data_IF_279587520043
#
_entry.id   IF_279587520043
#
_cell.length_a   1.000
_cell.length_b   1.000
_cell.length_c   1.000
_cell.angle_alpha   90.00
_cell.angle_beta   90.00
_cell.angle_gamma   90.00
#
_symmetry.space_group_name_H-M   'P 1'
#
loop_
_entity.id
_entity.type
_entity.pdbx_description
1 polymer ?
#
# COMPACT_ATOMS: atom_id res chain seq x y z
N UNK A 1 14.85 20.99 8.05
CA UNK A 1 15.93 20.34 7.79
C UNK A 1 15.17 18.40 8.38
N UNK A 2 14.50 18.02 7.39
CA UNK A 2 14.02 16.75 7.97
C UNK A 2 13.08 15.40 6.69
N UNK A 3 13.40 16.16 5.23
CA UNK A 3 12.40 15.87 4.82
C UNK A 3 12.84 14.90 3.86
N UNK A 4 14.60 14.73 3.72
CA UNK A 4 15.00 13.33 3.00
C UNK A 4 15.51 12.21 3.82
N UNK A 5 15.13 12.03 4.90
CA UNK A 5 15.34 10.86 5.65
C UNK A 5 13.57 9.85 5.32
N UNK A 6 12.28 10.84 5.05
CA UNK A 6 11.09 9.98 5.50
C UNK A 6 10.92 9.36 3.89
N UNK A 7 11.53 10.18 2.79
CA UNK A 7 11.13 9.52 1.65
C UNK A 7 11.83 7.91 1.12
N UNK A 8 13.18 8.12 1.72
CA UNK A 8 13.69 6.13 1.48
C UNK A 8 13.48 5.66 2.41
N UNK A 9 12.64 5.93 3.70
CA UNK A 9 11.42 4.94 4.46
C UNK A 9 10.05 4.49 3.75
N UNK A 10 9.32 5.25 3.19
CA UNK A 10 8.30 5.02 2.11
C UNK A 10 8.77 3.66 0.92
N UNK A 11 9.63 4.10 0.91
CA UNK A 11 10.09 2.74 -0.37
C UNK A 11 10.26 1.82 -0.05
N UNK A 12 11.09 2.06 1.20
CA UNK A 12 11.94 0.52 2.05
C UNK A 12 10.71 0.26 2.33
N UNK A 13 9.49 0.62 3.23
CA UNK A 13 8.34 -0.26 3.48
C UNK A 13 7.09 -0.78 2.28
N UNK A 14 7.17 -0.16 1.27
CA UNK A 14 6.70 -0.93 -0.04
C UNK A 14 7.04 -2.00 -0.70
N UNK A 15 8.42 -1.81 -0.52
CA UNK A 15 9.32 -2.95 -0.86
C UNK A 15 8.99 -4.47 -0.76
N UNK A 16 9.00 -3.81 0.81
CA UNK A 16 8.81 -4.74 2.36
C UNK A 16 7.41 -5.36 1.73
N UNK A 17 6.17 -4.42 1.77
CA UNK A 17 5.02 -4.94 1.77
C UNK A 17 5.09 -6.14 0.06
N UNK A 18 5.26 -5.60 -0.50
CA UNK A 18 5.43 -6.21 -1.84
C UNK A 18 6.08 -7.78 -2.02
N UNK A 19 7.27 -7.85 -1.27
CA UNK A 19 7.52 -8.91 -0.41
C UNK A 19 6.73 -9.79 0.00
N UNK A 20 6.44 -9.49 0.97
CA UNK A 20 5.29 -10.12 1.85
C UNK A 20 3.44 -10.25 1.03
N UNK A 21 3.41 -10.14 0.21
CA UNK A 21 1.93 -10.09 -0.11
C UNK A 21 2.59 -11.55 -1.26
N UNK A 22 3.15 -11.66 -1.82
CA UNK A 22 3.66 -12.18 -3.28
C UNK A 22 4.33 -13.85 -1.65
N UNK A 23 4.80 -13.77 -0.57
CA UNK A 23 5.23 -14.90 0.42
C UNK A 23 3.69 -14.96 0.70
N UNK A 24 2.10 -14.46 0.79
CA UNK A 24 1.11 -14.67 1.21
C UNK A 24 0.64 -14.00 2.65
N UNK A 25 1.74 -13.81 3.53
CA UNK A 25 1.17 -12.54 4.36
C UNK A 25 0.95 -11.32 3.78
N UNK A 26 -0.50 -11.81 3.51
CA UNK A 26 -1.00 -10.72 3.38
C UNK A 26 -1.22 -9.46 4.44
N UNK A 27 -1.72 -10.00 5.50
CA UNK A 27 -2.22 -9.09 6.42
C UNK A 27 -0.96 -8.28 6.72
N UNK A 28 0.15 -8.44 6.78
CA UNK A 28 1.16 -8.09 7.21
C UNK A 28 1.80 -6.92 5.75
N UNK A 29 2.02 -7.33 4.68
CA UNK A 29 1.76 -6.71 3.67
C UNK A 29 0.77 -5.53 3.78
N UNK A 30 -0.50 -5.34 3.80
CA UNK A 30 -1.64 -4.27 4.00
C UNK A 30 -0.78 -3.19 5.20
N UNK A 31 -0.64 -3.74 6.22
CA UNK A 31 -0.53 -2.58 7.17
C UNK A 31 1.31 -1.73 6.56
N UNK A 32 2.06 -2.66 6.10
CA UNK A 32 3.75 -2.15 5.65
C UNK A 32 2.96 -1.00 4.22
N UNK A 33 2.19 -1.64 3.80
CA UNK A 33 1.58 -0.43 2.34
C UNK A 33 0.93 0.63 3.13
N UNK A 34 0.30 0.57 3.81
CA UNK A 34 -0.32 1.82 4.74
C UNK A 34 1.12 2.57 5.27
N UNK A 35 1.61 1.81 5.90
CA UNK A 35 2.64 2.94 6.40
C UNK A 35 3.87 3.45 5.69
N UNK A 36 4.13 2.96 4.22
CA UNK A 36 4.45 3.35 3.64
C UNK A 36 4.20 4.39 2.42
N UNK A 37 2.59 4.58 2.52
CA UNK A 37 1.89 5.96 1.78
C UNK A 37 1.66 6.71 2.71
N UNK A 38 1.96 6.52 4.32
CA UNK A 38 1.82 7.57 5.05
C UNK A 38 3.24 8.55 4.98
N UNK A 39 4.27 7.87 5.67
CA UNK A 39 5.39 7.88 5.08
C UNK A 39 6.10 8.75 3.96
N UNK A 40 5.54 8.58 2.45
CA UNK A 40 5.58 9.20 1.42
C UNK A 40 4.43 9.23 0.32
N UNK A 41 3.46 9.67 0.88
CA UNK A 41 2.11 10.26 0.27
C UNK A 41 1.90 10.64 -1.50
N UNK A 42 3.37 11.27 -1.76
CA UNK A 42 3.53 12.34 -2.79
C UNK A 42 4.25 11.07 -3.72
N UNK A 43 5.04 10.30 -3.32
CA UNK A 43 5.87 9.41 -4.24
C UNK A 43 5.02 8.42 -5.09
N UNK A 44 4.76 8.15 -6.70
CA UNK A 44 4.32 7.53 -7.37
C UNK A 44 4.76 6.36 -7.13
N UNK A 45 5.79 6.01 -7.06
CA UNK A 45 6.25 4.50 -6.75
C UNK A 45 5.83 3.88 -5.68
N UNK A 46 5.58 4.15 -4.67
CA UNK A 46 5.27 4.44 -3.28
C UNK A 46 3.61 3.57 -3.54
N UNK A 47 2.89 4.68 -4.30
CA UNK A 47 1.52 4.56 -4.79
C UNK A 47 1.29 3.43 -5.63
N UNK A 48 1.95 3.26 -6.33
CA UNK A 48 1.96 2.18 -7.44
C UNK A 48 2.15 0.45 -6.80
N UNK A 49 3.25 0.64 -6.02
CA UNK A 49 3.48 -0.42 -4.93
C UNK A 49 2.47 -0.89 -3.59
N UNK A 50 1.16 0.01 -2.94
CA UNK A 50 0.59 0.15 -2.10
C UNK A 50 -0.86 -0.17 -2.91
N UNK A 51 -1.25 -0.04 -3.91
CA UNK A 51 -2.09 -0.10 -5.12
C UNK A 51 -2.22 -2.07 -5.64
N UNK A 52 -1.07 -1.98 -5.90
CA UNK A 52 -0.40 -3.57 -5.91
C UNK A 52 -0.81 -4.35 -5.17
N UNK A 53 0.04 -4.37 -4.22
CA UNK A 53 -0.65 -4.85 -2.52
C UNK A 53 -2.24 -5.12 -1.90
N UNK A 54 -3.37 -4.24 -2.66
CA UNK A 54 -4.23 -3.63 -1.87
C UNK A 54 -4.98 -4.86 -3.60
N UNK A 55 -4.73 -4.47 -4.37
CA UNK A 55 -5.26 -5.53 -5.57
C UNK A 55 -5.05 -6.75 -4.91
N UNK A 56 -4.11 -7.03 -5.32
CA UNK A 56 -3.86 -8.86 -4.73
C UNK A 56 -4.66 -8.95 -3.70
N UNK A 57 -4.54 -8.17 -2.43
CA UNK A 57 -5.22 -8.53 -1.60
C UNK A 57 -7.30 -8.70 -1.71
N UNK A 58 -7.52 -7.87 -2.90
CA UNK A 58 -8.80 -7.34 -2.86
C UNK A 58 -9.55 -9.23 -3.50
N UNK A 59 -8.05 -9.25 -4.57
CA UNK A 59 -8.81 -10.87 -5.15
C UNK A 59 -8.11 -12.00 -4.74
N UNK A 60 -7.75 -11.70 -3.43
CA UNK A 60 -7.35 -12.96 -2.20
C UNK A 60 -8.38 -13.61 -1.09
N UNK A 61 -9.85 -12.90 -1.50
CA UNK A 61 -10.87 -12.72 -0.40
C UNK A 61 -12.23 -13.29 -1.13
N UNK A 62 -13.42 -14.09 -0.65
CA UNK A 62 -13.94 -14.44 -1.13
C UNK A 62 -15.41 -13.35 -1.17
N UNK A 63 -15.21 -12.92 -0.02
CA UNK A 63 -16.91 -11.88 0.19
C UNK A 63 -16.76 -10.45 -0.49
N UNK A 64 -17.71 -10.18 -1.05
CA UNK A 64 -17.95 -9.15 -2.33
C UNK A 64 -17.48 -7.83 -1.12
N UNK A 65 -17.75 -7.45 0.03
CA UNK A 65 -17.75 -6.67 1.26
C UNK A 65 -16.06 -6.07 1.32
N UNK A 66 -15.03 -7.17 1.67
CA UNK A 66 -14.12 -7.50 2.01
C UNK A 66 -13.07 -6.73 0.69
N UNK A 67 -13.44 -7.41 -0.63
CA UNK A 67 -13.28 -7.38 -1.85
C UNK A 67 -13.41 -6.29 -2.15
N UNK A 68 -14.28 -5.13 -2.26
CA UNK A 68 -14.98 -4.12 -2.35
C UNK A 68 -14.11 -2.87 -1.13
N UNK A 69 -13.75 -3.30 -0.13
CA UNK A 69 -12.76 -2.22 0.64
C UNK A 69 -11.36 -2.13 0.15
N UNK A 70 -10.79 -3.30 -0.04
CA UNK A 70 -9.57 -3.50 -0.56
C UNK A 70 -9.68 -2.51 -2.14
N UNK A 71 -10.49 -2.87 -2.97
CA UNK A 71 -10.29 -2.84 -4.14
C UNK A 71 -10.49 -0.37 -3.76
N UNK A 72 -11.41 0.13 -3.24
CA UNK A 72 -11.24 1.12 -2.94
C UNK A 72 -9.97 1.86 -2.25
N UNK A 73 -9.25 0.75 -1.49
CA UNK A 73 -8.11 1.23 -1.12
C UNK A 73 -6.94 1.17 -2.50
N UNK A 74 -7.27 0.18 -3.31
CA UNK A 74 -6.06 0.31 -4.59
C UNK A 74 -6.75 1.67 -5.41
N UNK A 75 -7.62 2.08 -5.34
CA UNK A 75 -8.23 3.57 -6.37
C UNK A 75 -7.65 4.39 -5.43
N UNK A 76 -7.46 4.27 -3.86
CA UNK A 76 -7.65 5.56 -3.16
C UNK A 76 -5.80 5.68 -3.24
N UNK A 77 -5.12 4.67 -3.23
CA UNK A 77 -3.81 4.94 -3.35
C UNK A 77 -3.27 5.82 -4.62
N UNK A 78 -3.92 5.31 -5.59
CA UNK A 78 -3.66 5.74 -7.43
C UNK A 78 -4.21 7.33 -7.48
N UNK A 79 -5.12 7.53 -6.71
CA UNK A 79 -5.83 8.96 -6.65
C UNK A 79 -4.87 10.11 -6.13
N UNK A 80 -3.92 9.98 -5.24
CA UNK A 80 -2.83 10.91 -4.02
C UNK A 80 -3.45 11.31 -3.19
N UNK A 81 -4.58 11.00 -2.62
CA UNK A 81 -5.84 11.33 -1.78
C UNK A 81 -4.91 10.99 -0.43
N UNK A 82 -4.57 11.88 0.74
CA UNK A 82 -4.04 11.69 1.85
C UNK A 82 -5.15 11.41 2.43
N UNK A 83 -5.38 10.31 3.36
CA UNK A 83 -6.44 9.56 4.51
C UNK A 83 -7.17 11.15 5.50
N UNK A 84 -8.01 11.74 4.95
CA UNK A 84 -8.96 12.73 5.71
C UNK A 84 -9.26 12.14 6.59
#
# INVERSE_FOLDING_TARGET
>A
MRISESRHSGETLAARAEELIDEGDKRIACHLADYALEADPENEAVQSTVANVYEQRASSVSDLMSANIFSSATVYANERSPFR
#
